data_IF_098610816487
#
_entry.id   IF_098610816487
#
_cell.length_a   1.000
_cell.length_b   1.000
_cell.length_c   1.000
_cell.angle_alpha   90.00
_cell.angle_beta   90.00
_cell.angle_gamma   90.00
#
_symmetry.space_group_name_H-M   'P 1'
#
loop_
_entity.id
_entity.type
_entity.pdbx_description
1 polymer ?
#
# COMPACT_ATOMS: atom_id res chain seq x y z
N UNK A 1 -8.19 -4.33 -7.90
CA UNK A 1 -6.79 -3.14 -8.40
C UNK A 1 -6.99 -1.98 -7.95
N UNK A 2 -5.95 -2.24 -7.04
CA UNK A 2 -5.51 -0.51 -6.31
C UNK A 2 -4.85 0.49 -6.99
N UNK A 3 -5.26 1.53 -7.62
CA UNK A 3 -4.57 2.29 -8.19
C UNK A 3 -5.85 3.29 -7.82
N UNK A 4 -4.23 4.94 -8.16
CA UNK A 4 -4.49 6.15 -7.33
C UNK A 4 -4.50 7.04 -8.87
N UNK A 5 -5.53 7.61 -8.55
CA UNK A 5 -5.49 9.38 -9.79
C UNK A 5 -4.45 9.86 -9.26
N UNK A 6 -3.53 10.53 -9.88
CA UNK A 6 -2.94 11.59 -9.48
C UNK A 6 -3.52 13.09 -9.68
N UNK A 7 -2.79 13.81 -9.06
CA UNK A 7 -2.86 14.96 -9.30
C UNK A 7 -2.67 15.94 -11.06
N UNK A 8 -1.71 15.08 -11.64
CA UNK A 8 -1.38 15.54 -12.54
C UNK A 8 -1.97 15.00 -13.80
N UNK A 9 -3.36 13.88 -13.00
CA UNK A 9 -4.00 13.44 -14.44
C UNK A 9 -3.84 12.08 -14.98
N UNK A 10 -2.21 11.63 -14.36
CA UNK A 10 -1.86 10.15 -14.65
C UNK A 10 -2.66 9.45 -13.72
N UNK A 11 -2.29 7.73 -13.53
CA UNK A 11 -2.70 7.06 -13.09
C UNK A 11 -1.89 6.09 -12.35
N UNK A 12 -1.38 5.92 -11.48
CA UNK A 12 -0.57 4.83 -10.62
C UNK A 12 -1.10 3.89 -10.39
N UNK A 13 -0.90 3.09 -10.89
CA UNK A 13 -1.12 1.41 -10.44
C UNK A 13 -0.54 0.78 -9.13
N UNK A 14 -0.67 0.02 -8.17
CA UNK A 14 0.19 -0.54 -7.27
C UNK A 14 -0.38 -2.14 -7.26
N UNK A 15 1.08 -2.97 -7.66
CA UNK A 15 0.24 -4.09 -7.47
C UNK A 15 1.62 -5.26 -6.65
N UNK A 16 0.66 -5.69 -5.92
CA UNK A 16 1.82 -6.63 -5.08
C UNK A 16 2.43 -8.01 -6.16
N UNK A 17 3.46 -8.43 -5.91
CA UNK A 17 4.35 -9.16 -6.12
C UNK A 17 4.88 -9.94 -5.37
N UNK A 18 5.06 -11.62 -5.30
CA UNK A 18 5.77 -12.59 -4.38
C UNK A 18 7.12 -12.84 -4.66
N UNK A 19 7.47 -12.53 -3.85
CA UNK A 19 8.86 -12.76 -3.61
C UNK A 19 8.92 -14.25 -3.53
N UNK A 20 9.89 -15.25 -4.18
CA UNK A 20 9.85 -16.51 -4.10
C UNK A 20 10.82 -17.18 -4.14
N UNK A 21 11.87 -17.83 -3.21
CA UNK A 21 12.92 -18.60 -2.97
C UNK A 21 13.79 -19.51 -3.94
N UNK A 22 14.47 -19.83 -3.99
CA UNK A 22 15.05 -20.73 -5.03
C UNK A 22 14.52 -22.22 -5.24
N UNK A 23 13.25 -22.58 -4.16
CA UNK A 23 12.30 -23.78 -4.58
C UNK A 23 10.63 -23.36 -5.17
N UNK A 24 11.17 -21.59 -5.41
CA UNK A 24 9.49 -21.38 -5.58
C UNK A 24 8.89 -21.32 -5.17
N UNK A 25 9.06 -20.88 -3.18
CA UNK A 25 8.20 -20.97 -2.21
C UNK A 25 8.06 -19.22 -2.58
N UNK A 26 6.45 -18.47 -1.93
CA UNK A 26 6.35 -17.22 -2.40
C UNK A 26 6.75 -16.94 -0.44
N UNK A 27 7.47 -16.13 -0.16
CA UNK A 27 8.06 -15.88 1.16
C UNK A 27 7.78 -14.41 1.81
N UNK A 28 7.44 -13.35 0.45
CA UNK A 28 7.69 -11.99 0.74
C UNK A 28 6.88 -11.70 -0.26
N UNK A 29 6.28 -10.11 -0.19
CA UNK A 29 6.04 -9.31 -1.48
C UNK A 29 6.21 -8.43 -1.76
N UNK A 30 6.64 -7.79 -3.00
CA UNK A 30 7.47 -6.28 -3.40
C UNK A 30 5.85 -5.88 -4.05
N UNK A 31 6.36 -4.42 -4.24
CA UNK A 31 4.94 -3.57 -4.95
C UNK A 31 6.33 -2.78 -5.89
N UNK A 32 5.00 -3.49 -7.87
CA UNK A 32 5.69 -2.79 -8.70
C UNK A 32 4.37 -1.82 -8.80
N UNK A 33 5.28 -0.68 -9.35
CA UNK A 33 4.67 0.62 -9.47
C UNK A 33 4.19 0.99 -11.31
N UNK A 34 3.19 1.23 -11.79
CA UNK A 34 2.94 1.18 -12.85
C UNK A 34 2.52 2.80 -13.21
N UNK A 35 2.65 3.49 -14.26
CA UNK A 35 2.38 4.96 -14.78
C UNK A 35 1.83 4.69 -15.64
N UNK A 36 0.20 5.01 -15.86
CA UNK A 36 -0.62 4.83 -17.19
C UNK A 36 -0.42 3.64 -18.03
N UNK A 37 -0.29 2.65 -17.16
CA UNK A 37 -0.03 1.31 -17.71
C UNK A 37 1.68 0.86 -18.00
N UNK A 38 2.54 2.09 -17.80
CA UNK A 38 3.86 2.07 -17.78
C UNK A 38 4.81 1.58 -16.66
N UNK A 39 5.93 0.38 -16.87
CA UNK A 39 6.57 0.50 -15.51
C UNK A 39 7.36 1.33 -15.35
N UNK A 40 7.05 1.90 -13.76
CA UNK A 40 7.63 2.84 -12.93
C UNK A 40 8.39 3.06 -12.35
N UNK A 41 8.32 1.81 -11.31
CA UNK A 41 9.29 1.34 -10.57
C UNK A 41 8.56 0.24 -9.23
N UNK A 42 9.77 -0.61 -8.88
CA UNK A 42 9.36 -1.33 -7.72
C UNK A 42 10.14 -1.04 -6.17
N UNK A 43 9.38 -1.39 -5.56
CA UNK A 43 9.53 -0.66 -3.63
C UNK A 43 9.02 -1.67 -2.83
N UNK A 44 9.12 -1.60 -1.45
CA UNK A 44 8.77 -2.10 -0.03
C UNK A 44 8.80 -3.57 -0.17
N UNK A 45 10.28 -4.00 -0.43
CA UNK A 45 11.20 -5.27 -0.06
C UNK A 45 10.12 -4.88 1.53
N UNK A 46 9.75 -6.56 1.99
CA UNK A 46 8.67 -7.11 2.72
C UNK A 46 7.93 -6.00 3.34
N UNK A 47 6.87 -5.66 2.99
CA UNK A 47 5.95 -4.61 3.35
C UNK A 47 4.95 -5.05 3.61
N UNK A 48 4.88 -6.64 3.37
CA UNK A 48 3.42 -7.20 3.32
C UNK A 48 2.82 -6.96 5.67
N UNK A 49 3.59 -7.15 6.20
CA UNK A 49 3.60 -7.00 7.47
C UNK A 49 3.16 -5.47 7.82
N UNK A 50 3.84 -4.24 6.77
CA UNK A 50 3.59 -2.95 7.06
C UNK A 50 2.42 -2.80 6.63
N UNK A 51 1.87 -3.48 5.38
CA UNK A 51 0.33 -3.05 5.02
C UNK A 51 -0.64 -3.52 6.06
N UNK A 52 -0.62 -4.61 6.65
CA UNK A 52 -1.60 -5.12 7.46
C UNK A 52 -1.24 -4.44 8.71
N UNK A 53 -0.43 -3.63 9.19
CA UNK A 53 -0.34 -2.79 10.06
C UNK A 53 -1.31 -1.71 9.65
N UNK A 54 -0.60 -0.76 8.47
CA UNK A 54 -1.17 0.36 7.91
C UNK A 54 -3.11 0.27 7.75
N UNK A 55 -3.34 -1.11 7.41
CA UNK A 55 -4.83 -1.14 7.24
C UNK A 55 -5.78 -1.13 8.42
N UNK A 56 -5.23 -2.03 9.43
CA UNK A 56 -5.71 -1.90 10.86
C UNK A 56 -5.71 -0.54 11.54
N UNK A 57 -4.39 0.64 11.09
CA UNK A 57 -4.52 1.60 11.89
C UNK A 57 -5.65 2.53 11.31
N UNK A 58 -5.71 2.51 10.24
CA UNK A 58 -6.18 3.72 9.01
C UNK A 58 -8.21 3.27 9.45
N UNK A 59 -8.68 2.21 9.65
CA UNK A 59 -9.65 1.53 9.81
C UNK A 59 -10.00 2.21 11.28
N UNK A 60 -8.90 1.53 12.46
CA UNK A 60 -9.30 1.95 13.72
C UNK A 60 -9.56 3.31 13.78
N UNK A 61 -8.54 4.62 12.93
CA UNK A 61 -8.53 6.05 13.24
C UNK A 61 -10.32 6.25 12.60
N UNK A 62 -10.59 5.33 11.67
CA UNK A 62 -12.02 5.98 10.99
C UNK A 62 -13.05 5.96 12.04
N UNK A 63 -13.15 4.52 12.82
CA UNK A 63 -13.82 4.47 13.80
C UNK A 63 -13.80 5.45 14.78
N UNK A 64 -12.60 6.56 14.80
CA UNK A 64 -12.98 7.60 15.92
C UNK A 64 -12.34 7.10 17.42
N UNK A 65 -10.81 6.07 16.66
CA UNK A 65 -10.27 5.65 18.36
C UNK A 65 -9.31 6.66 18.93
N UNK A 66 -8.70 7.14 19.81
CA UNK A 66 -7.73 7.59 20.29
C UNK A 66 -7.78 9.47 19.64
N UNK A 67 -6.66 9.84 18.95
CA UNK A 67 -6.59 11.15 18.48
C UNK A 67 -6.98 11.68 17.40
N UNK A 68 -7.50 10.47 16.72
CA UNK A 68 -8.38 10.67 15.56
C UNK A 68 -9.73 11.12 15.75
N UNK A 69 -10.18 11.03 16.88
CA UNK A 69 -11.67 12.01 17.53
C UNK A 69 -11.36 13.00 17.21
N UNK A 70 -10.56 13.70 17.49
CA UNK A 70 -10.42 15.30 17.42
C UNK A 70 -10.96 15.63 16.03
N UNK A 71 -11.04 14.68 14.76
CA UNK A 71 -11.37 15.14 13.75
C UNK A 71 -13.14 14.86 13.92
N UNK A 72 -13.99 15.87 13.25
CA UNK A 72 -15.42 15.79 13.21
C UNK A 72 -15.65 14.67 11.82
N UNK A 73 -14.75 14.74 10.67
CA UNK A 73 -15.39 14.45 9.73
C UNK A 73 -14.83 13.15 9.50
N UNK A 74 -15.23 11.91 9.44
CA UNK A 74 -14.39 10.79 9.33
C UNK A 74 -13.38 10.28 8.16
N UNK A 75 -13.38 11.30 7.12
CA UNK A 75 -12.35 11.45 6.53
C UNK A 75 -11.39 12.17 5.98
N UNK A 76 -10.89 13.30 7.31
CA UNK A 76 -10.07 13.68 7.80
C UNK A 76 -9.05 12.85 9.39
N UNK A 77 -9.77 11.50 9.75
CA UNK A 77 -9.62 10.57 10.86
C UNK A 77 -8.49 9.81 10.07
N UNK A 78 -7.15 9.73 10.32
CA UNK A 78 -6.04 8.95 10.09
C UNK A 78 -4.74 8.90 11.39
N UNK A 79 -4.21 7.51 11.36
CA UNK A 79 -3.73 7.43 12.25
C UNK A 79 -2.73 8.43 12.70
N UNK A 80 -2.27 8.00 13.88
CA UNK A 80 -1.05 8.66 14.27
C UNK A 80 -1.15 10.15 14.97
N UNK A 81 -1.20 10.93 15.65
CA UNK A 81 -1.29 12.61 16.70
C UNK A 81 -1.04 13.80 16.06
N UNK A 82 0.56 12.99 15.65
CA UNK A 82 1.22 14.51 14.86
C UNK A 82 0.59 14.62 13.89
N UNK A 83 0.23 16.29 13.18
CA UNK A 83 -0.73 16.99 12.15
C UNK A 83 0.53 16.44 10.55
N UNK A 84 1.42 16.41 10.23
CA UNK A 84 2.12 16.54 9.42
C UNK A 84 2.87 14.62 9.41
N UNK A 85 2.33 13.45 10.09
CA UNK A 85 3.13 12.19 10.16
C UNK A 85 3.39 11.96 8.78
N UNK A 86 4.48 11.00 8.98
CA UNK A 86 4.40 9.70 7.95
C UNK A 86 3.88 8.25 8.06
N UNK A 87 3.02 7.82 7.49
CA UNK A 87 2.55 6.87 7.66
C UNK A 87 3.18 5.79 7.36
N UNK A 88 4.25 5.67 5.87
CA UNK A 88 4.60 5.01 5.24
C UNK A 88 5.71 5.44 4.62
N UNK A 89 6.83 4.85 4.09
CA UNK A 89 7.98 4.91 3.14
C UNK A 89 8.32 3.90 2.89
N UNK A 90 7.76 2.99 1.21
CA UNK A 90 8.15 1.69 1.18
C UNK A 90 9.63 2.35 0.07
N UNK A 91 10.55 1.70 -0.04
CA UNK A 91 11.80 2.51 -0.55
C UNK A 91 12.30 0.90 -1.68
N UNK A 92 13.04 0.97 -2.10
CA UNK A 92 13.87 -0.41 -2.93
C UNK A 92 15.35 -0.40 -2.11
N UNK A 93 15.90 -1.68 -2.14
CA UNK A 93 17.07 -0.94 -0.79
C UNK A 93 18.23 -2.34 -1.88
N UNK A 94 17.58 -2.85 -2.73
CA UNK A 94 19.11 -3.82 -3.63
C UNK A 94 19.99 -2.95 -4.44
N UNK A 95 21.43 -3.00 -3.92
CA UNK A 95 22.48 -2.79 -4.70
C UNK A 95 22.64 -3.34 -6.10
N UNK A 96 22.07 -3.97 -6.92
CA UNK A 96 21.75 -4.95 -8.06
C UNK A 96 20.64 -5.44 -8.61
N UNK A 97 19.97 -4.32 -9.08
CA UNK A 97 18.65 -4.96 -9.62
C UNK A 97 17.81 -3.50 -10.50
N UNK A 98 17.12 -3.05 -11.31
CA UNK A 98 16.30 -3.46 -12.13
C UNK A 98 16.16 -1.38 -11.86
N UNK A 99 16.18 -0.15 -11.90
CA UNK A 99 16.21 1.12 -11.29
C UNK A 99 15.01 1.57 -9.93
N UNK A 100 15.36 1.24 -9.00
CA UNK A 100 14.69 1.65 -7.53
C UNK A 100 13.91 2.60 -7.44
N UNK A 101 12.46 2.35 -6.94
CA UNK A 101 11.79 3.97 -6.70
C UNK A 101 11.17 4.09 -5.32
N UNK A 102 10.44 4.46 -4.79
CA UNK A 102 9.92 5.38 -3.62
C UNK A 102 8.46 5.37 -3.92
N UNK A 103 7.85 4.58 -2.70
CA UNK A 103 6.10 5.03 -2.43
C UNK A 103 5.67 5.51 -0.89
N UNK A 104 6.13 6.49 -0.82
CA UNK A 104 5.18 7.31 0.78
C UNK A 104 4.37 8.00 0.76
N UNK A 105 3.55 7.90 1.91
CA UNK A 105 2.42 8.60 2.03
C UNK A 105 2.63 9.40 3.40
N UNK A 106 2.28 11.10 3.23
CA UNK A 106 2.72 11.96 4.59
C UNK A 106 1.05 12.54 4.84
N UNK A 107 0.67 12.82 6.18
CA UNK A 107 -0.42 13.70 6.00
C UNK A 107 0.20 14.99 5.98
N UNK A 108 -1.23 15.78 5.49
CA UNK A 108 -0.56 16.88 5.29
C UNK A 108 -2.41 17.99 5.92
N UNK A 109 -2.10 18.49 6.56
CA UNK A 109 -3.19 19.41 7.74
C UNK A 109 -3.20 20.89 7.20
N UNK A 110 -4.60 21.10 6.17
CA UNK A 110 -5.03 22.05 5.31
C UNK A 110 -5.97 23.02 5.93
N UNK A 111 -5.93 24.28 5.96
CA UNK A 111 -6.99 25.11 5.87
C UNK A 111 -7.73 25.43 5.14
N UNK A 112 -8.72 24.94 5.00
CA UNK A 112 -10.01 25.53 4.05
C UNK A 112 -11.20 26.53 3.98
N UNK A 113 -11.26 27.73 3.34
CA UNK A 113 -12.12 28.37 4.08
C UNK A 113 -13.48 27.92 3.44
N UNK A 114 -14.21 27.75 4.19
CA UNK A 114 -16.25 27.09 3.74
C UNK A 114 -16.88 28.69 4.42
N UNK A 115 -16.93 29.01 2.92
CA UNK A 115 -17.98 30.46 2.94
C UNK A 115 -17.99 31.43 4.20
N UNK A 116 -18.44 30.60 4.92
CA UNK A 116 -18.08 31.96 6.16
C UNK A 116 -17.34 31.54 7.53
N UNK A 117 -16.52 30.71 7.28
CA UNK A 117 -15.61 29.87 8.64
C UNK A 117 -14.60 29.65 8.20
N UNK A 118 -13.28 29.38 8.65
CA UNK A 118 -12.08 28.45 8.44
C UNK A 118 -12.84 26.53 9.19
N UNK A 119 -12.16 25.96 8.61
CA UNK A 119 -12.12 24.34 8.74
C UNK A 119 -10.59 24.29 8.50
N UNK A 120 -10.17 23.14 9.28
CA UNK A 120 -9.41 22.36 9.08
C UNK A 120 -9.95 20.97 8.37
N UNK A 121 -8.82 20.42 7.34
CA UNK A 121 -9.13 19.06 6.72
C UNK A 121 -7.51 18.36 6.88
N UNK A 122 -7.98 17.06 6.95
CA UNK A 122 -6.26 16.40 6.39
C UNK A 122 -6.15 15.54 5.76
N UNK A 123 -5.34 15.28 5.06
CA UNK A 123 -5.26 14.62 3.45
C UNK A 123 -3.62 13.76 3.71
N UNK A 124 -4.33 12.64 3.05
CA UNK A 124 -3.26 11.61 2.55
C UNK A 124 -2.22 12.15 1.12
N UNK A 125 -1.16 12.56 1.32
CA UNK A 125 -0.47 12.64 0.48
C UNK A 125 0.42 11.73 -0.40
N UNK A 126 -0.23 10.75 -0.99
CA UNK A 126 0.57 9.37 -2.01
C UNK A 126 1.76 9.65 -2.90
N UNK A 127 3.01 9.74 -2.54
CA UNK A 127 3.95 10.12 -3.82
C UNK A 127 4.66 9.10 -3.88
N UNK A 128 5.14 8.91 -5.81
CA UNK A 128 5.58 7.58 -5.82
C UNK A 128 6.64 8.76 -6.71
N UNK A 129 7.82 8.16 -6.27
CA UNK A 129 9.05 8.06 -7.05
C UNK A 129 9.99 7.11 -7.96
N UNK A 130 10.08 7.34 -9.54
CA UNK A 130 10.37 6.06 -9.98
C UNK A 130 11.55 6.53 -11.20
N UNK A 131 11.92 5.33 -11.54
CA UNK A 131 13.62 5.45 -11.96
C UNK A 131 13.44 6.69 -12.87
N UNK A 132 12.69 7.05 -13.35
CA UNK A 132 12.44 8.62 -14.31
C UNK A 132 12.71 9.83 -13.88
N UNK A 133 12.53 9.65 -12.48
CA UNK A 133 13.01 10.93 -11.68
C UNK A 133 11.71 11.76 -11.74
N UNK A 134 10.44 11.71 -12.56
CA UNK A 134 9.24 12.60 -12.41
C UNK A 134 8.04 11.77 -11.46
N UNK A 135 8.16 12.35 -10.42
CA UNK A 135 7.19 11.88 -9.27
C UNK A 135 5.80 12.77 -9.26
N UNK A 136 4.99 11.17 -9.11
CA UNK A 136 3.52 11.29 -9.13
C UNK A 136 3.03 11.35 -7.51
N UNK A 137 1.97 12.20 -7.76
CA UNK A 137 1.01 12.45 -6.42
C UNK A 137 -0.08 12.32 -6.21
N UNK A 138 -0.90 11.30 -5.81
CA UNK A 138 -2.05 11.36 -5.15
C UNK A 138 -2.66 11.70 -3.45
N UNK A 139 -4.07 12.49 -3.69
CA UNK A 139 -4.24 12.89 -2.46
C UNK A 139 -5.65 12.37 -2.07
N UNK A 140 -5.66 11.88 -0.81
CA UNK A 140 -6.53 10.90 -0.33
C UNK A 140 -7.17 11.04 0.87
N UNK A 141 -8.62 11.34 0.77
CA UNK A 141 -9.02 10.86 2.30
C UNK A 141 -8.78 9.74 3.32
N UNK A 142 -9.30 9.68 4.30
CA UNK A 142 -9.10 8.65 4.90
C UNK A 142 -9.63 7.19 4.60
N UNK A 143 -11.13 7.23 3.83
CA UNK A 143 -11.88 6.44 3.35
C UNK A 143 -11.19 6.21 1.74
N UNK A 144 -10.41 6.75 1.22
CA UNK A 144 -9.51 6.23 -0.11
C UNK A 144 -8.65 5.44 0.25
N UNK A 145 -7.48 6.14 1.49
CA UNK A 145 -6.56 5.19 1.61
C UNK A 145 -7.03 4.15 2.48
N UNK A 146 -8.00 3.95 2.88
CA UNK A 146 -8.48 2.44 3.71
C UNK A 146 -8.72 1.56 2.29
N UNK A 147 -9.48 2.31 1.66
CA UNK A 147 -10.36 1.19 0.12
C UNK A 147 -8.89 0.60 -0.66
N UNK A 148 -7.88 1.80 -0.81
CA UNK A 148 -6.80 1.12 -1.13
C UNK A 148 -5.90 0.27 -0.56
N UNK A 149 -5.43 0.61 0.57
CA UNK A 149 -4.74 -0.37 1.40
C UNK A 149 -5.47 -1.56 1.48
N UNK A 150 -6.70 -1.63 2.14
CA UNK A 150 -7.60 -3.17 1.68
C UNK A 150 -7.24 -3.52 0.34
N UNK A 151 -7.41 -3.14 -0.47
CA UNK A 151 -7.39 -4.03 -1.67
C UNK A 151 -5.87 -4.39 -1.96
N UNK A 152 -5.01 -3.67 -1.76
CA UNK A 152 -3.73 -4.05 -1.91
C UNK A 152 -3.21 -5.22 -0.91
N UNK A 153 -3.71 -4.66 0.42
CA UNK A 153 -3.34 -6.21 1.12
C UNK A 153 -3.84 -7.62 0.81
N UNK A 154 -5.51 -7.51 0.26
CA UNK A 154 -5.96 -8.37 -0.39
C UNK A 154 -5.52 -8.89 -1.35
N UNK A 155 -4.85 -8.18 -2.31
CA UNK A 155 -4.27 -9.14 -3.21
C UNK A 155 -2.57 -9.61 -2.81
N UNK A 156 -2.49 -8.65 -1.76
CA UNK A 156 -0.77 -9.36 -1.21
C UNK A 156 -1.24 -10.43 -0.87
N UNK A 157 -1.70 -10.93 0.08
CA UNK A 157 -2.44 -12.16 0.82
C UNK A 157 -2.47 -13.23 -0.20
N UNK A 158 -3.06 -12.72 -1.24
CA UNK A 158 -3.71 -13.91 -2.38
C UNK A 158 -1.87 -13.93 -3.12
N UNK A 159 -1.43 -13.61 -3.07
CA UNK A 159 -0.05 -13.66 -3.49
C UNK A 159 0.94 -14.77 -2.79
N UNK A 160 0.30 -14.53 -1.26
CA UNK A 160 1.08 -15.45 -0.51
C UNK A 160 0.16 -16.90 -0.14
N UNK A 161 -0.69 -16.83 -0.70
CA UNK A 161 -1.98 -18.08 -0.11
C UNK A 161 -1.01 -19.36 -1.00
N UNK A 162 -0.93 -19.15 -2.62
CA UNK A 162 -0.37 -19.92 -3.16
C UNK A 162 1.26 -21.05 -2.06
N UNK A 163 1.35 -20.36 -1.19
CA UNK A 163 1.90 -21.36 0.11
C UNK A 163 0.96 -22.51 0.10
N UNK A 164 -0.15 -22.39 0.37
CA UNK A 164 -0.59 -23.92 0.88
C UNK A 164 -1.44 -24.89 -0.06
N UNK A 165 -1.32 -24.07 -1.51
CA UNK A 165 -1.51 -25.21 -2.26
C UNK A 165 -0.42 -25.96 -2.87
N UNK A 166 0.59 -25.83 -2.64
CA UNK A 166 1.89 -26.23 -3.02
C UNK A 166 2.21 -26.82 -2.06
N UNK A 167 2.07 -27.04 -0.64
CA UNK A 167 2.28 -28.00 0.61
C UNK A 167 1.33 -29.06 0.19
N UNK A 168 0.00 -29.35 -0.18
CA UNK A 168 -1.08 -29.97 -0.10
C UNK A 168 -1.23 -31.00 -1.42
N UNK A 169 0.02 -30.56 -2.43
CA UNK A 169 0.22 -30.70 -3.66
C UNK A 169 1.01 -32.66 -3.64
N UNK A 170 2.05 -32.36 -2.70
CA UNK A 170 2.89 -33.33 -1.97
C UNK A 170 2.84 -34.80 -0.91
N UNK A 171 1.86 -35.01 -0.78
CA UNK A 171 1.27 -35.99 -0.06
C UNK A 171 0.29 -36.85 -0.85
N UNK A 172 0.55 -37.19 -2.03
CA UNK A 172 -0.35 -38.26 -2.52
C UNK A 172 0.84 -39.24 -3.30
N UNK A 173 2.09 -39.86 -2.66
CA UNK A 173 2.39 -41.01 -3.27
C UNK A 173 1.42 -42.46 -2.64
N UNK A 174 0.31 -42.39 -2.91
CA UNK A 174 -0.18 -44.13 -3.37
C UNK A 174 0.68 -44.61 -4.19
N UNK A 175 1.71 -45.05 -3.54
CA UNK A 175 2.58 -46.77 -3.80
C UNK A 175 0.86 -47.69 -3.81
N UNK A 176 0.52 -48.10 -5.28
CA UNK A 176 0.41 -49.70 -5.10
C UNK A 176 0.87 -50.02 -6.06
N UNK A 177 2.31 -50.98 -5.64
CA UNK A 177 2.67 -52.08 -6.39
C UNK A 177 1.60 -53.57 -5.74
N UNK A 178 1.15 -54.28 -6.54
CA UNK A 178 0.77 -55.62 -6.77
C UNK A 178 1.06 -56.53 -5.37
N UNK A 179 -0.33 -57.05 -5.48
CA UNK A 179 -0.81 -58.70 -5.40
C UNK A 179 -1.83 -58.77 -5.85
#
# INVERSE_FOLDING_TARGET
>A
MGGLRCVDGSYLSVTPVACRDSVGTPYEVTLELHRDGAPYGSVGERCGWLLTRLAHGVDEARTGRDTARRWADPDDRFPGGEPDGELFSFRYRSRSGPAGGELSCRLRTIPLWEGSRWRVTRRAYVEAWGAAGVGMRAVLTSAELSSFVRGLLEEAEGCLEGRDMARNAGDGAGTDETR
#
